data_IF_068356192523
#
_entry.id   IF_068356192523
#
_cell.length_a   1.000
_cell.length_b   1.000
_cell.length_c   1.000
_cell.angle_alpha   90.00
_cell.angle_beta   90.00
_cell.angle_gamma   90.00
#
_symmetry.space_group_name_H-M   'P 1'
#
loop_
_entity.id
_entity.type
_entity.pdbx_description
1 polymer ?
#
# COMPACT_ATOMS: atom_id res chain seq x y z
N UNK A 1 52.28 -34.89 3.73
CA UNK A 1 53.44 -33.92 2.93
C UNK A 1 53.28 -32.76 4.06
N UNK A 2 53.67 -32.05 4.37
CA UNK A 2 53.62 -31.32 5.23
C UNK A 2 54.40 -29.97 4.52
N UNK A 3 53.47 -28.67 4.10
CA UNK A 3 54.08 -27.25 3.66
C UNK A 3 54.86 -26.53 4.58
N UNK A 4 56.16 -26.33 4.65
CA UNK A 4 56.51 -25.13 6.02
C UNK A 4 56.83 -23.82 5.15
N UNK A 5 55.78 -22.57 5.56
CA UNK A 5 56.21 -21.61 5.21
C UNK A 5 57.39 -21.09 5.81
N UNK A 6 58.37 -20.30 5.08
CA UNK A 6 59.16 -19.63 5.70
C UNK A 6 59.09 -18.19 5.73
N UNK A 7 58.89 -17.33 6.79
CA UNK A 7 59.06 -15.55 7.12
C UNK A 7 59.82 -15.32 6.91
N UNK A 8 59.77 -14.43 6.17
CA UNK A 8 60.96 -13.59 5.14
C UNK A 8 60.63 -12.23 5.89
N UNK A 9 61.43 -11.53 6.67
CA UNK A 9 61.35 -10.45 7.59
C UNK A 9 61.68 -9.48 6.55
N UNK A 10 61.09 -8.27 5.90
CA UNK A 10 61.20 -6.92 4.95
C UNK A 10 60.75 -6.23 6.15
N UNK A 11 62.15 -5.48 6.44
CA UNK A 11 61.55 -4.28 6.84
C UNK A 11 61.45 -3.08 6.62
N UNK A 12 59.68 -2.38 6.50
CA UNK A 12 59.43 -1.55 6.08
C UNK A 12 59.33 -0.11 7.11
N UNK A 13 59.74 0.82 5.58
CA UNK A 13 60.09 2.03 6.52
C UNK A 13 58.93 2.81 6.97
N UNK A 14 58.90 3.73 8.00
CA UNK A 14 57.78 3.89 8.47
C UNK A 14 57.73 5.41 7.92
N UNK A 15 56.91 5.69 6.78
CA UNK A 15 56.16 6.83 6.12
C UNK A 15 54.29 7.31 7.18
N UNK A 16 54.69 8.09 7.60
CA UNK A 16 53.07 8.52 8.17
C UNK A 16 51.96 8.22 8.00
N UNK A 17 51.14 7.03 7.88
CA UNK A 17 49.57 7.24 7.53
C UNK A 17 48.94 8.05 7.06
N UNK A 18 48.81 8.15 5.49
CA UNK A 18 47.71 9.81 5.17
C UNK A 18 46.47 9.78 5.63
N UNK A 19 45.95 10.72 6.84
CA UNK A 19 44.67 10.40 7.85
C UNK A 19 43.81 10.20 6.46
N UNK A 20 43.21 9.11 6.37
CA UNK A 20 41.89 8.66 5.50
C UNK A 20 40.95 9.76 5.81
N UNK A 21 40.72 10.45 5.13
CA UNK A 21 39.79 11.90 4.77
C UNK A 21 38.27 10.45 4.73
N UNK A 22 37.97 10.65 6.24
CA UNK A 22 36.24 10.21 5.71
C UNK A 22 35.75 11.04 4.68
N UNK A 23 35.47 9.97 4.13
CA UNK A 23 34.42 10.79 2.71
C UNK A 23 33.46 10.93 3.29
N UNK A 24 33.02 12.50 3.90
CA UNK A 24 31.39 13.01 4.12
C UNK A 24 30.94 11.68 3.30
N UNK A 25 29.54 11.41 3.77
CA UNK A 25 28.79 10.46 3.25
C UNK A 25 27.98 11.81 3.17
N UNK A 26 27.81 13.14 2.39
CA UNK A 26 27.81 13.80 2.02
C UNK A 26 26.74 13.48 0.63
N UNK A 27 25.65 13.96 0.76
CA UNK A 27 24.52 13.95 -0.08
C UNK A 27 23.88 12.68 -0.08
N UNK A 28 22.17 12.30 0.69
CA UNK A 28 21.76 11.18 0.35
C UNK A 28 20.67 11.82 -0.90
N UNK A 29 20.65 12.80 -1.20
CA UNK A 29 20.08 13.40 -2.19
C UNK A 29 18.66 13.30 -1.90
N UNK A 30 17.65 13.84 -2.77
CA UNK A 30 16.26 14.52 -2.36
C UNK A 30 15.24 12.98 -1.75
N UNK A 31 14.72 12.82 -0.81
CA UNK A 31 14.47 11.74 -0.05
C UNK A 31 12.72 11.85 -0.66
N UNK A 32 12.13 10.28 -0.29
CA UNK A 32 10.86 10.26 -0.45
C UNK A 32 9.87 9.91 0.41
N UNK A 33 8.51 10.70 0.55
CA UNK A 33 7.70 10.72 1.53
C UNK A 33 7.01 9.53 1.15
N UNK A 34 6.79 8.69 2.25
CA UNK A 34 6.27 7.26 1.70
C UNK A 34 4.78 7.43 2.77
N UNK A 35 3.32 7.12 2.11
CA UNK A 35 2.10 6.87 2.95
C UNK A 35 1.81 5.13 2.70
N UNK A 36 1.56 4.21 3.67
CA UNK A 36 1.29 3.22 4.06
C UNK A 36 0.45 3.21 4.60
N UNK A 37 -0.49 2.05 4.64
CA UNK A 37 -1.41 1.62 5.59
C UNK A 37 -1.14 0.76 6.60
N UNK A 38 -1.28 0.71 8.16
CA UNK A 38 -1.00 0.19 8.93
C UNK A 38 -1.52 -0.91 9.78
N UNK A 39 -3.09 -1.16 8.75
CA UNK A 39 -4.18 -2.22 9.31
C UNK A 39 -4.41 -2.89 8.21
N UNK A 40 -5.22 -3.78 8.01
CA UNK A 40 -5.62 -4.58 7.12
C UNK A 40 -6.53 -3.60 5.52
N UNK A 41 -5.71 -2.43 5.33
CA UNK A 41 -6.23 -2.15 4.09
C UNK A 41 -7.49 -0.86 4.67
N UNK A 42 -8.03 -0.33 3.44
CA UNK A 42 -9.21 0.90 3.83
C UNK A 42 -8.76 1.60 5.02
N UNK A 43 -7.56 2.25 5.34
CA UNK A 43 -7.63 3.23 6.56
C UNK A 43 -7.59 4.19 5.84
N UNK A 44 -7.97 5.04 4.24
CA UNK A 44 -8.23 6.04 4.04
C UNK A 44 -6.95 6.69 3.81
N UNK A 45 -5.71 6.06 3.18
CA UNK A 45 -4.58 6.41 2.55
C UNK A 45 -4.84 7.49 1.68
N UNK A 46 -5.81 6.88 0.63
CA UNK A 46 -5.81 8.35 -0.72
C UNK A 46 -6.38 9.67 -0.05
N UNK A 47 -7.19 9.41 1.06
CA UNK A 47 -7.08 11.29 1.53
C UNK A 47 -5.96 12.01 1.99
N UNK A 48 -4.92 11.54 2.85
CA UNK A 48 -3.46 11.34 3.15
C UNK A 48 -2.69 12.11 1.66
N UNK A 49 -2.75 10.72 0.14
CA UNK A 49 -1.69 10.95 -0.31
C UNK A 49 -2.60 12.52 -1.09
N UNK A 50 -3.68 12.16 -1.13
CA UNK A 50 -4.16 13.84 -2.20
C UNK A 50 -4.03 14.67 -1.28
N UNK A 51 -4.05 14.88 0.33
CA UNK A 51 -3.54 15.97 0.50
C UNK A 51 -1.87 16.48 0.46
N UNK A 52 -0.73 15.66 0.61
CA UNK A 52 0.13 15.26 0.25
C UNK A 52 0.92 15.45 -1.25
N UNK A 53 -0.32 15.32 -2.24
CA UNK A 53 -0.03 15.25 -3.58
C UNK A 53 -0.21 16.78 -4.06
N UNK A 54 -0.49 17.71 -3.02
CA UNK A 54 -0.81 19.11 -3.60
C UNK A 54 0.70 19.70 -3.65
N UNK A 55 1.87 19.50 -3.09
CA UNK A 55 2.73 19.73 -3.39
C UNK A 55 3.81 18.89 -3.45
N UNK A 56 3.65 17.61 -4.22
CA UNK A 56 4.52 16.72 -4.66
C UNK A 56 5.14 16.68 -5.94
N UNK A 57 6.02 17.00 -7.00
CA UNK A 57 6.41 17.36 -7.96
C UNK A 57 6.66 15.52 -8.96
N UNK A 58 6.72 14.55 -7.90
CA UNK A 58 6.53 13.22 -8.43
C UNK A 58 5.61 12.35 -7.50
N UNK A 59 4.84 11.83 -7.69
CA UNK A 59 3.73 10.76 -7.53
C UNK A 59 3.90 9.23 -7.79
N UNK A 60 4.40 8.10 -6.83
CA UNK A 60 5.03 6.87 -6.96
C UNK A 60 3.83 6.26 -6.66
N UNK A 61 3.70 4.85 -7.66
CA UNK A 61 2.94 3.51 -7.12
C UNK A 61 3.97 2.56 -7.18
N UNK A 62 4.39 1.69 -5.87
CA UNK A 62 5.46 0.82 -5.88
C UNK A 62 4.90 -1.02 -6.07
N UNK A 63 3.84 -0.99 -5.79
CA UNK A 63 3.41 -2.30 -5.79
C UNK A 63 1.84 -2.64 -6.26
N UNK A 64 1.27 -3.88 -6.04
CA UNK A 64 -0.27 -4.08 -6.14
C UNK A 64 -0.18 -3.81 -7.80
N UNK A 65 -1.54 -4.26 -7.59
CA UNK A 65 -2.38 -3.88 -9.40
C UNK A 65 -3.37 -3.01 -9.20
N UNK A 66 -4.25 -3.40 -9.65
CA UNK A 66 -5.90 -2.84 -10.29
C UNK A 66 -7.02 -3.57 -8.93
N UNK A 67 -5.94 -4.19 -8.02
CA UNK A 67 -6.76 -4.88 -6.97
C UNK A 67 -7.36 -4.10 -5.44
N UNK A 68 -6.18 -3.37 -5.72
CA UNK A 68 -6.62 -1.80 -4.58
C UNK A 68 -7.31 -0.55 -5.24
N UNK A 69 -8.02 0.05 -4.61
CA UNK A 69 -8.89 1.46 -5.45
C UNK A 69 -9.20 2.03 -4.29
N UNK A 70 -9.07 3.61 -4.30
CA UNK A 70 -9.78 4.48 -3.61
C UNK A 70 -10.30 5.87 -4.59
N UNK A 71 -11.18 6.40 -3.91
CA UNK A 71 -11.82 7.67 -4.45
C UNK A 71 -11.42 9.29 -4.19
N UNK A 72 -10.84 10.00 -4.64
CA UNK A 72 -10.59 11.04 -4.51
C UNK A 72 -11.77 11.56 -5.09
N UNK A 73 -11.94 12.84 -4.28
CA UNK A 73 -13.06 14.32 -4.59
C UNK A 73 -12.69 15.17 -4.79
N UNK A 74 -12.49 15.81 -5.87
CA UNK A 74 -11.93 17.19 -6.11
C UNK A 74 -13.11 18.04 -6.99
N UNK A 75 -13.28 19.35 -6.40
CA UNK A 75 -14.52 20.06 -7.06
C UNK A 75 -15.73 19.58 -6.94
N UNK A 76 -16.10 18.95 -6.03
CA UNK A 76 -17.45 17.94 -6.08
C UNK A 76 -17.55 16.91 -7.03
N UNK A 77 -16.05 16.39 -7.82
CA UNK A 77 -16.69 14.99 -8.83
C UNK A 77 -15.50 13.96 -8.42
N UNK A 78 -15.91 12.66 -8.20
CA UNK A 78 -15.12 11.86 -7.55
C UNK A 78 -14.63 10.70 -8.81
N UNK A 79 -13.48 10.94 -8.34
CA UNK A 79 -12.04 10.19 -9.25
C UNK A 79 -12.18 8.86 -8.28
N UNK A 80 -11.98 7.78 -9.49
CA UNK A 80 -12.13 6.89 -8.96
C UNK A 80 -10.32 6.00 -9.46
N UNK A 81 -9.66 5.49 -8.59
CA UNK A 81 -8.28 5.24 -8.62
C UNK A 81 -7.79 3.70 -8.39
N UNK A 82 -7.23 3.00 -9.65
CA UNK A 82 -7.09 1.49 -9.12
C UNK A 82 -5.38 1.39 -9.21
N UNK A 83 -5.20 1.70 -10.77
CA UNK A 83 -3.67 1.51 -11.43
C UNK A 83 -2.82 2.65 -11.11
N UNK A 84 -3.90 3.95 -11.26
CA UNK A 84 -3.28 4.90 -11.77
C UNK A 84 -2.55 5.70 -10.47
N UNK A 85 -1.81 6.07 -9.96
CA UNK A 85 -1.54 6.50 -8.91
C UNK A 85 -2.54 8.45 -8.64
N UNK A 86 -3.04 8.30 -7.50
CA UNK A 86 -4.15 9.12 -7.26
C UNK A 86 -4.15 10.45 -7.23
N UNK A 87 -2.66 11.45 -6.86
CA UNK A 87 -2.32 11.89 -6.75
C UNK A 87 -1.69 12.57 -8.55
N UNK A 88 -2.30 11.60 -9.66
CA UNK A 88 -1.94 12.13 -11.15
C UNK A 88 -3.41 13.52 -10.88
N UNK A 89 -4.14 13.30 -10.17
CA UNK A 89 -5.36 14.77 -10.55
C UNK A 89 -4.57 15.88 -10.69
N UNK A 90 -3.86 15.79 -9.78
CA UNK A 90 -2.75 17.39 -9.68
C UNK A 90 -2.02 17.29 -10.77
N UNK A 91 -2.58 18.52 -11.50
CA UNK A 91 -1.92 18.45 -13.10
C UNK A 91 -0.38 19.25 -13.12
N UNK A 92 0.10 19.71 -12.34
CA UNK A 92 1.71 20.07 -11.97
C UNK A 92 2.44 18.46 -11.37
N UNK A 93 1.98 17.05 -10.89
CA UNK A 93 2.85 16.53 -10.77
C UNK A 93 3.07 15.50 -11.85
N UNK A 94 4.43 14.66 -11.81
CA UNK A 94 4.30 13.43 -12.75
C UNK A 94 4.14 12.32 -11.68
N UNK A 95 3.72 11.30 -12.30
CA UNK A 95 2.90 9.85 -11.62
C UNK A 95 3.98 8.91 -12.42
N UNK A 96 4.10 8.07 -11.45
CA UNK A 96 5.07 6.77 -11.99
C UNK A 96 4.52 5.91 -11.66
N UNK A 97 4.08 5.28 -12.04
CA UNK A 97 3.84 3.35 -12.05
C UNK A 97 4.77 2.43 -11.93
N UNK A 98 6.19 2.22 -10.91
CA UNK A 98 7.05 1.37 -10.56
C UNK A 98 7.13 0.40 -11.16
N UNK A 99 8.44 -0.63 -11.07
CA UNK A 99 8.71 -2.43 -11.52
C UNK A 99 7.90 -3.18 -10.86
N UNK A 100 7.60 -2.62 -9.12
CA UNK A 100 6.78 -2.83 -8.89
C UNK A 100 5.57 -3.42 -8.65
N UNK A 101 4.63 -2.73 -9.74
CA UNK A 101 3.52 -2.88 -9.95
C UNK A 101 3.28 -4.17 -10.90
N UNK A 102 2.20 -4.68 -11.17
CA UNK A 102 1.81 -5.37 -12.05
C UNK A 102 0.46 -4.74 -12.82
N UNK A 103 0.66 -4.66 -14.42
CA UNK A 103 -0.13 -3.93 -14.66
C UNK A 103 -1.13 -4.37 -15.85
N UNK A 104 -2.66 -4.31 -15.62
CA UNK A 104 -3.32 -4.61 -16.52
C UNK A 104 -3.93 -3.98 -17.57
N UNK A 105 -3.57 -3.71 -18.99
CA UNK A 105 -3.33 -2.82 -19.71
C UNK A 105 -4.56 -2.35 -20.40
N UNK A 106 -5.78 -3.38 -20.47
CA UNK A 106 -7.28 -2.75 -20.15
C UNK A 106 -7.61 -1.86 -19.35
N UNK A 107 -7.45 -2.54 -18.47
CA UNK A 107 -8.01 -1.92 -17.01
C UNK A 107 -7.45 -0.23 -16.71
N UNK A 108 -5.96 -0.04 -16.99
CA UNK A 108 -5.37 1.14 -16.85
C UNK A 108 -5.99 2.14 -18.00
N UNK A 109 -6.20 2.15 -19.39
CA UNK A 109 -6.74 2.53 -20.03
C UNK A 109 -8.42 3.40 -19.89
N UNK A 110 -9.03 2.20 -19.78
CA UNK A 110 -10.08 2.38 -19.37
C UNK A 110 -10.59 3.06 -18.17
N UNK A 111 -9.50 3.07 -17.10
CA UNK A 111 -9.71 4.23 -15.60
C UNK A 111 -9.12 5.10 -16.02
N UNK A 112 -7.95 5.61 -16.95
CA UNK A 112 -7.67 7.08 -17.37
C UNK A 112 -8.68 7.60 -18.18
N UNK A 113 -9.57 7.05 -19.05
CA UNK A 113 -10.53 7.19 -19.99
C UNK A 113 -11.35 7.55 -19.25
N UNK A 114 -12.18 6.65 -18.33
CA UNK A 114 -13.62 6.96 -17.23
C UNK A 114 -13.16 8.06 -16.54
N UNK A 115 -11.80 8.22 -16.26
CA UNK A 115 -12.00 9.97 -15.21
C UNK A 115 -11.72 11.20 -15.88
N UNK A 116 -10.96 10.44 -17.43
CA UNK A 116 -11.13 11.95 -18.78
C UNK A 116 -12.24 12.43 -18.70
N UNK A 117 -13.44 11.77 -18.94
CA UNK A 117 -14.27 12.30 -19.30
C UNK A 117 -15.01 12.70 -17.67
N UNK A 118 -14.43 12.24 -16.67
CA UNK A 118 -14.84 13.48 -15.66
C UNK A 118 -14.04 14.46 -15.63
N UNK A 119 -12.82 15.09 -15.86
CA UNK A 119 -12.19 16.23 -16.44
C UNK A 119 -10.56 15.66 -16.32
N UNK A 120 -10.18 14.69 -15.80
CA UNK A 120 -8.80 14.25 -15.94
C UNK A 120 -7.87 14.72 -17.30
N UNK A 121 -7.88 15.89 -17.39
CA UNK A 121 -7.12 15.82 -18.95
C UNK A 121 -5.90 15.58 -19.07
N UNK A 122 -5.17 15.35 -20.02
CA UNK A 122 -3.93 14.76 -20.33
C UNK A 122 -3.00 13.79 -19.58
N UNK A 123 -3.95 12.61 -18.90
CA UNK A 123 -2.74 12.49 -17.93
C UNK A 123 -2.01 11.19 -18.32
N UNK A 124 -1.97 11.14 -19.59
CA UNK A 124 -1.00 10.28 -20.45
C UNK A 124 -0.08 10.81 -20.69
N UNK A 125 0.18 12.35 -20.74
CA UNK A 125 1.51 13.41 -20.71
C UNK A 125 2.43 13.34 -19.55
N UNK A 126 1.54 12.90 -18.29
CA UNK A 126 1.97 13.27 -17.15
C UNK A 126 2.33 11.92 -16.60
N UNK A 127 1.84 10.31 -17.12
CA UNK A 127 1.98 8.98 -16.70
C UNK A 127 3.09 8.62 -16.81
N UNK A 128 4.59 8.19 -16.35
CA UNK A 128 5.54 7.25 -16.52
C UNK A 128 4.93 5.87 -16.36
N UNK A 129 5.76 4.98 -16.82
CA UNK A 129 4.94 3.89 -16.60
C UNK A 129 6.56 3.01 -16.77
N UNK A 130 7.33 2.13 -15.78
CA UNK A 130 8.23 1.34 -15.85
C UNK A 130 8.46 0.31 -16.53
N UNK A 131 9.61 0.38 -17.70
CA UNK A 131 9.98 -0.49 -18.39
C UNK A 131 9.72 -2.37 -18.08
N UNK A 132 10.07 -2.27 -16.93
CA UNK A 132 10.03 -2.84 -16.14
C UNK A 132 8.91 -3.74 -14.96
N UNK A 133 8.09 -3.28 -15.35
CA UNK A 133 6.50 -3.44 -14.61
C UNK A 133 6.30 -5.02 -15.46
N UNK A 134 5.64 -5.67 -14.30
CA UNK A 134 5.14 -7.27 -15.26
C UNK A 134 3.39 -7.05 -15.80
N UNK A 135 3.06 -7.51 -16.61
CA UNK A 135 2.29 -7.08 -17.42
C UNK A 135 1.11 -8.50 -16.67
N UNK A 136 -0.21 -7.50 -16.50
CA UNK A 136 -1.44 -8.63 -15.95
C UNK A 136 -2.02 -9.03 -17.11
N UNK A 137 -2.61 -10.22 -17.51
CA UNK A 137 -3.84 -10.77 -19.03
C UNK A 137 -4.88 -11.33 -18.41
N UNK A 138 -5.96 -11.03 -19.19
CA UNK A 138 -6.99 -11.34 -19.04
C UNK A 138 -7.41 -12.85 -18.54
N UNK A 139 -6.25 -13.76 -19.25
CA UNK A 139 -6.49 -15.34 -18.47
C UNK A 139 -6.24 -15.05 -17.12
N UNK A 140 -5.43 -13.94 -16.54
CA UNK A 140 -4.75 -14.02 -15.13
C UNK A 140 -6.06 -13.65 -14.24
N UNK A 141 -6.58 -12.81 -14.58
CA UNK A 141 -7.96 -12.84 -13.68
C UNK A 141 -9.27 -14.34 -13.60
N UNK A 142 -9.15 -14.76 -14.97
CA UNK A 142 -10.23 -16.00 -15.16
C UNK A 142 -9.15 -17.12 -14.33
N UNK A 143 -7.83 -17.19 -14.34
CA UNK A 143 -7.07 -18.09 -13.27
C UNK A 143 -7.47 -17.62 -11.90
N UNK A 144 -7.36 -16.45 -11.76
CA UNK A 144 -7.57 -16.11 -10.00
C UNK A 144 -8.87 -16.53 -9.42
N UNK A 145 -9.88 -16.35 -10.13
CA UNK A 145 -11.31 -16.97 -10.32
C UNK A 145 -11.55 -18.72 -9.81
N UNK A 146 -10.37 -19.10 -10.67
CA UNK A 146 -10.68 -20.51 -10.37
C UNK A 146 -9.95 -21.04 -9.43
N UNK A 147 -8.98 -20.37 -9.06
CA UNK A 147 -8.12 -20.73 -7.47
C UNK A 147 -9.47 -20.59 -6.22
N UNK A 148 -10.03 -19.40 -6.29
CA UNK A 148 -10.76 -19.69 -5.44
C UNK A 148 -11.66 -20.31 -5.25
N UNK A 149 -12.93 -20.60 -6.69
CA UNK A 149 -13.43 -21.55 -6.76
C UNK A 149 -12.93 -23.13 -6.08
N UNK A 150 -11.91 -23.25 -5.99
CA UNK A 150 -11.14 -24.36 -5.95
C UNK A 150 -10.60 -24.83 -4.09
N UNK A 151 -10.41 -23.45 -3.68
CA UNK A 151 -10.02 -23.69 -2.81
C UNK A 151 -11.15 -23.21 -1.63
N UNK A 152 -12.55 -22.76 -2.29
CA UNK A 152 -13.73 -22.95 -1.51
C UNK A 152 -13.98 -24.40 -1.76
N UNK A 153 -13.69 -25.40 -2.37
CA UNK A 153 -14.05 -26.74 -2.40
C UNK A 153 -13.45 -27.52 -2.21
N UNK A 154 -12.30 -27.44 -1.86
CA UNK A 154 -11.50 -28.23 -1.01
C UNK A 154 -11.19 -27.95 0.43
N UNK A 155 -11.21 -26.79 0.98
CA UNK A 155 -10.58 -26.41 1.88
C UNK A 155 -11.85 -25.56 2.56
N UNK A 156 -13.65 -25.44 2.06
CA UNK A 156 -14.90 -24.69 2.82
C UNK A 156 -13.84 -23.05 3.04
N UNK A 157 -12.78 -23.05 2.61
CA UNK A 157 -12.74 -21.50 2.48
C UNK A 157 -12.18 -20.76 1.76
N UNK A 158 -11.95 -19.31 1.33
CA UNK A 158 -11.55 -18.54 0.22
C UNK A 158 -10.58 -17.65 0.93
N UNK A 159 -9.84 -17.21 -0.11
CA UNK A 159 -9.20 -15.72 0.69
C UNK A 159 -9.91 -14.91 0.24
N UNK A 160 -10.82 -14.98 -0.67
CA UNK A 160 -11.64 -13.11 -0.77
C UNK A 160 -11.17 -12.18 -1.92
N UNK A 161 -9.95 -12.68 -2.75
CA UNK A 161 -9.63 -12.13 -3.91
C UNK A 161 -10.44 -11.37 -4.32
N UNK A 162 -10.01 -10.20 -4.75
CA UNK A 162 -10.43 -9.18 -5.77
C UNK A 162 -11.18 -9.70 -7.28
N UNK A 163 -10.47 -11.20 -8.12
CA UNK A 163 -10.15 -11.77 -9.27
C UNK A 163 -9.69 -10.68 -10.24
N UNK A 164 -8.72 -10.26 -9.94
CA UNK A 164 -8.52 -9.01 -10.69
C UNK A 164 -6.81 -9.39 -11.47
N UNK A 165 -6.64 -11.12 -10.86
CA UNK A 165 -5.37 -11.61 -11.85
C UNK A 165 -4.00 -11.26 -11.10
N UNK A 166 -3.95 -10.73 -9.69
CA UNK A 166 -2.80 -9.91 -9.35
C UNK A 166 -1.73 -11.40 -8.48
N UNK A 167 -2.85 -12.34 -8.00
CA UNK A 167 -1.54 -13.56 -7.34
C UNK A 167 -1.22 -14.14 -8.77
N UNK A 168 -1.67 -14.19 -9.74
CA UNK A 168 -1.42 -15.41 -11.02
C UNK A 168 -0.22 -14.43 -11.43
N UNK A 169 -0.45 -13.31 -11.54
CA UNK A 169 0.98 -12.34 -12.25
C UNK A 169 2.10 -12.08 -11.71
N UNK A 170 1.87 -12.38 -9.77
CA UNK A 170 3.24 -12.55 -9.19
C UNK A 170 3.55 -13.73 -9.03
N UNK A 171 2.72 -15.10 -9.28
CA UNK A 171 3.22 -16.11 -9.45
C UNK A 171 4.26 -16.29 -10.82
N UNK A 172 3.54 -15.75 -11.52
CA UNK A 172 4.95 -15.65 -12.61
C UNK A 172 5.72 -14.91 -13.18
N UNK A 173 5.62 -13.94 -12.51
CA UNK A 173 6.93 -13.10 -11.89
C UNK A 173 7.90 -13.96 -10.89
N UNK A 174 7.25 -14.49 -10.11
CA UNK A 174 8.25 -15.47 -9.01
C UNK A 174 9.12 -16.66 -9.66
N UNK A 175 8.18 -17.46 -10.54
CA UNK A 175 8.76 -18.63 -11.45
C UNK A 175 9.66 -17.90 -12.47
N UNK A 176 9.73 -16.82 -12.98
CA UNK A 176 10.55 -15.97 -14.28
C UNK A 176 10.09 -16.48 -15.52
N UNK A 177 8.51 -16.86 -15.84
CA UNK A 177 7.62 -16.54 -16.44
C UNK A 177 6.84 -15.73 -17.40
N UNK A 178 6.48 -14.62 -15.93
CA UNK A 178 6.14 -13.35 -16.49
C UNK A 178 6.52 -12.44 -17.50
N UNK A 179 5.64 -12.09 -18.07
CA UNK A 179 6.04 -11.20 -19.09
C UNK A 179 6.20 -9.20 -18.69
N UNK A 180 6.97 -8.39 -18.80
CA UNK A 180 7.13 -7.27 -18.76
C UNK A 180 6.82 -5.98 -19.89
N UNK A 181 6.48 -4.84 -19.46
CA UNK A 181 6.36 -3.80 -20.52
C UNK A 181 7.19 -4.05 -21.62
N UNK A 182 8.73 -3.88 -20.99
CA UNK A 182 9.73 -3.99 -21.88
C UNK A 182 9.58 -4.85 -23.24
N UNK A 183 9.14 -6.37 -22.73
CA UNK A 183 8.78 -7.46 -23.49
C UNK A 183 8.08 -6.94 -24.66
N UNK A 184 6.81 -6.54 -24.14
CA UNK A 184 5.58 -6.33 -25.04
C UNK A 184 5.97 -5.19 -26.08
N UNK A 185 6.76 -4.18 -25.67
CA UNK A 185 7.82 -2.88 -26.56
C UNK A 185 8.81 -3.48 -27.60
N UNK A 186 9.27 -4.13 -26.73
CA UNK A 186 10.65 -4.82 -27.88
C UNK A 186 10.00 -5.92 -29.05
N UNK A 187 10.69 -7.23 -29.71
CA UNK A 187 10.24 -7.36 -30.73
C UNK A 187 8.78 -8.56 -30.45
N UNK A 188 7.98 -8.23 -30.80
CA UNK A 188 6.49 -8.89 -31.07
C UNK A 188 6.83 -10.14 -31.37
N UNK A 189 7.55 -10.54 -32.07
CA UNK A 189 7.10 -12.02 -32.30
C UNK A 189 7.61 -13.00 -31.24
N UNK A 190 9.23 -12.78 -30.47
CA UNK A 190 9.51 -12.88 -29.50
C UNK A 190 8.73 -13.06 -28.34
N UNK A 191 7.86 -11.87 -27.86
CA UNK A 191 6.83 -11.62 -27.36
C UNK A 191 5.49 -12.31 -27.45
N UNK A 192 5.11 -12.66 -28.40
CA UNK A 192 4.13 -13.63 -29.01
C UNK A 192 4.45 -14.78 -28.44
N UNK A 193 5.43 -15.60 -29.30
CA UNK A 193 6.21 -16.79 -28.44
C UNK A 193 6.01 -16.96 -27.07
N UNK A 194 6.30 -15.86 -26.54
CA UNK A 194 6.50 -16.08 -24.68
C UNK A 194 5.54 -15.83 -24.33
N UNK A 195 4.87 -15.15 -24.94
CA UNK A 195 2.99 -15.10 -24.53
C UNK A 195 2.29 -16.63 -24.60
N UNK A 196 2.38 -17.29 -25.78
CA UNK A 196 1.89 -17.98 -26.07
C UNK A 196 2.21 -19.36 -25.39
N UNK A 197 3.56 -19.33 -25.23
CA UNK A 197 4.16 -20.44 -23.98
C UNK A 197 3.43 -19.81 -22.04
N UNK A 198 3.15 -18.91 -22.14
CA UNK A 198 2.84 -18.31 -20.52
C UNK A 198 1.12 -18.99 -20.44
N UNK A 199 0.65 -19.02 -21.78
CA UNK A 199 -1.03 -19.07 -21.82
C UNK A 199 -0.88 -20.82 -22.11
N UNK A 200 -0.27 -21.79 -22.56
CA UNK A 200 0.07 -22.93 -22.37
C UNK A 200 0.40 -23.61 -21.30
N UNK A 201 1.54 -22.83 -20.37
CA UNK A 201 1.38 -23.21 -18.96
C UNK A 201 -0.32 -23.10 -18.15
N UNK A 202 -0.57 -22.24 -18.83
CA UNK A 202 -1.69 -21.85 -17.76
C UNK A 202 -2.66 -22.71 -17.96
N UNK A 203 -2.95 -23.11 -19.21
CA UNK A 203 -3.91 -23.80 -19.33
C UNK A 203 -3.62 -25.63 -19.38
N UNK A 204 -2.19 -26.04 -18.88
CA UNK A 204 -1.78 -27.15 -18.45
C UNK A 204 -2.52 -27.58 -16.72
N UNK A 205 -2.74 -26.56 -16.15
CA UNK A 205 -2.76 -26.52 -14.99
C UNK A 205 -3.89 -26.25 -14.84
N UNK A 206 -4.79 -25.34 -15.97
CA UNK A 206 -6.38 -25.49 -15.60
C UNK A 206 -6.85 -25.54 -17.08
N UNK A 207 -7.22 -27.13 -17.21
CA UNK A 207 -7.32 -27.49 -18.74
C UNK A 207 -8.76 -26.31 -18.69
N UNK A 208 -10.19 -26.28 -18.18
CA UNK A 208 -10.93 -25.22 -18.24
C UNK A 208 -10.43 -24.24 -18.80
N UNK A 209 -9.32 -23.56 -19.14
CA UNK A 209 -8.92 -22.03 -19.31
C UNK A 209 -9.12 -21.83 -20.46
N UNK A 210 -10.47 -21.18 -21.13
CA UNK A 210 -10.55 -20.79 -22.81
C UNK A 210 -9.61 -19.54 -22.71
N UNK A 211 -8.71 -19.41 -24.23
CA UNK A 211 -8.24 -18.24 -24.36
C UNK A 211 -7.75 -17.71 -25.63
N UNK A 212 -8.59 -17.02 -26.52
CA UNK A 212 -8.12 -16.24 -27.47
C UNK A 212 -7.55 -15.82 -27.73
N UNK A 213 -6.24 -16.70 -28.04
CA UNK A 213 -4.40 -16.26 -28.00
C UNK A 213 -4.85 -15.51 -29.38
N UNK A 214 -5.16 -15.36 -30.46
CA UNK A 214 -4.79 -14.33 -31.61
C UNK A 214 -5.91 -12.78 -31.33
N UNK A 215 -6.93 -13.09 -30.39
CA UNK A 215 -7.44 -11.27 -30.37
C UNK A 215 -6.78 -11.05 -29.02
N UNK A 216 -6.37 -11.96 -28.13
CA UNK A 216 -5.50 -10.76 -27.35
C UNK A 216 -3.94 -10.58 -27.67
N UNK A 217 -3.35 -11.00 -28.41
CA UNK A 217 -2.15 -10.59 -28.87
C UNK A 217 -2.78 -9.22 -30.14
N UNK A 218 -3.54 -9.23 -30.67
CA UNK A 218 -4.16 -8.15 -31.54
C UNK A 218 -4.11 -7.18 -30.42
N UNK A 219 -5.20 -7.06 -29.42
CA UNK A 219 -5.07 -6.02 -28.39
C UNK A 219 -4.01 -5.41 -27.87
N UNK A 220 -3.11 -6.27 -27.87
CA UNK A 220 -1.69 -6.11 -27.06
C UNK A 220 -0.95 -5.02 -27.77
N UNK A 221 -1.01 -5.62 -28.83
CA UNK A 221 -0.37 -4.97 -29.66
C UNK A 221 -0.86 -3.21 -30.29
N UNK A 222 -2.20 -3.27 -30.24
CA UNK A 222 -2.74 -1.95 -30.00
C UNK A 222 -2.44 -1.12 -28.82
N UNK A 223 -2.71 -1.56 -27.85
CA UNK A 223 -2.05 -1.34 -26.22
C UNK A 223 -0.50 -0.93 -26.71
N UNK A 224 0.26 -1.61 -26.99
CA UNK A 224 1.49 -1.19 -27.19
C UNK A 224 1.80 0.32 -27.92
N UNK A 225 1.03 0.38 -28.14
CA UNK A 225 1.52 1.73 -29.66
C UNK A 225 0.93 2.80 -28.55
N UNK A 226 0.03 2.38 -27.64
CA UNK A 226 -0.89 3.85 -26.80
C UNK A 226 0.19 4.28 -25.82
N UNK A 227 0.73 2.96 -25.19
CA UNK A 227 1.83 2.76 -24.21
C UNK A 227 3.07 3.29 -24.19
N UNK A 228 3.35 3.55 -25.40
CA UNK A 228 4.60 3.59 -25.92
C UNK A 228 5.70 4.73 -25.27
N UNK A 229 4.66 5.93 -25.56
CA UNK A 229 5.17 7.48 -25.26
C UNK A 229 5.03 7.53 -23.73
N UNK A 230 4.68 6.54 -23.10
CA UNK A 230 4.53 7.01 -21.55
C UNK A 230 5.36 5.86 -21.02
N UNK A 231 6.24 5.08 -21.42
CA UNK A 231 7.08 3.77 -21.10
C UNK A 231 8.84 4.82 -20.74
N UNK A 232 9.18 4.37 -19.80
CA UNK A 232 10.94 4.61 -19.00
C UNK A 232 11.56 3.63 -18.37
N UNK A 233 12.89 3.92 -18.74
CA UNK A 233 13.59 2.80 -17.72
C UNK A 233 13.28 4.00 -15.95
N UNK A 234 12.40 2.84 -15.58
CA UNK A 234 11.51 3.61 -13.97
C UNK A 234 12.86 3.43 -12.86
N UNK A 235 13.90 2.95 -13.08
CA UNK A 235 15.05 3.04 -11.89
C UNK A 235 15.90 4.43 -12.56
N UNK A 236 16.18 4.29 -14.01
CA UNK A 236 17.15 5.79 -14.11
C UNK A 236 16.10 6.91 -13.86
N UNK A 237 14.76 7.04 -14.52
CA UNK A 237 14.01 8.16 -13.73
C UNK A 237 14.17 8.09 -12.40
N UNK A 238 13.48 7.63 -11.41
CA UNK A 238 14.21 7.46 -10.12
C UNK A 238 15.46 8.11 -9.57
N UNK A 239 16.28 7.17 -10.21
CA UNK A 239 17.88 7.90 -10.23
C UNK A 239 18.08 9.26 -9.85
N UNK A 240 17.48 9.88 -11.40
CA UNK A 240 17.92 11.20 -11.68
C UNK A 240 16.81 12.48 -10.78
N UNK A 241 15.62 11.58 -10.55
CA UNK A 241 14.65 12.29 -9.51
C UNK A 241 15.45 12.77 -7.96
N UNK A 242 16.20 11.92 -7.41
CA UNK A 242 16.55 11.39 -6.73
C UNK A 242 18.08 12.59 -6.58
N UNK A 243 18.88 12.53 -7.31
CA UNK A 243 20.17 12.93 -7.38
C UNK A 243 19.84 14.83 -8.40
N UNK A 244 19.06 14.88 -8.60
CA UNK A 244 18.79 15.89 -9.51
C UNK A 244 18.44 17.04 -8.56
N UNK A 245 17.98 18.34 -9.11
CA UNK A 245 17.54 19.46 -8.38
C UNK A 245 16.44 18.68 -7.23
N UNK A 246 16.05 19.67 -6.29
CA UNK A 246 15.17 19.53 -5.13
C UNK A 246 13.89 19.33 -5.93
N UNK A 247 13.08 18.04 -5.46
CA UNK A 247 12.01 17.66 -5.90
C UNK A 247 11.26 17.03 -4.40
N UNK A 248 10.14 17.68 -4.31
CA UNK A 248 8.83 16.35 -3.41
C UNK A 248 8.45 15.36 -4.16
N UNK A 249 9.27 14.28 -3.47
CA UNK A 249 8.24 12.97 -3.93
C UNK A 249 7.74 12.30 -3.02
N UNK A 250 6.33 11.62 -3.45
CA UNK A 250 5.61 11.45 -2.60
C UNK A 250 5.48 9.81 -3.42
N UNK A 251 5.25 8.95 -2.44
CA UNK A 251 4.89 7.24 -2.34
C UNK A 251 4.24 6.74 -2.09
N UNK A 252 3.23 6.35 -2.73
CA UNK A 252 1.65 6.14 -2.36
C UNK A 252 1.69 4.12 -2.31
N UNK A 253 1.81 3.83 -1.29
CA UNK A 253 1.44 2.27 -0.98
C UNK A 253 0.07 1.69 -1.04
N UNK A 254 -0.02 0.56 -1.96
CA UNK A 254 -1.75 -0.21 -1.95
C UNK A 254 -1.57 -1.16 -1.13
N UNK A 255 -2.42 -1.33 -1.00
CA UNK A 255 -3.04 -2.20 0.78
C UNK A 255 -2.29 -1.49 1.43
N UNK A 256 -1.68 -2.40 2.58
CA UNK A 256 -1.60 -2.38 4.34
C UNK A 256 -0.76 -3.59 4.76
N UNK A 257 0.00 -3.03 6.05
CA UNK A 257 1.24 -4.09 6.35
C UNK A 257 0.68 -5.16 6.43
N UNK A 258 -0.67 -5.56 7.13
CA UNK A 258 -1.28 -6.58 7.80
C UNK A 258 -2.12 -7.84 6.39
N UNK A 259 -1.65 -7.14 5.11
CA UNK A 259 -1.71 -7.89 4.07
C UNK A 259 -0.81 -7.97 2.97
N UNK A 260 0.84 -8.22 3.91
CA UNK A 260 1.83 -8.16 3.28
C UNK A 260 1.82 -9.63 3.29
N UNK A 261 2.74 -9.73 1.56
CA UNK A 261 3.00 -11.31 1.13
C UNK A 261 3.78 -11.54 2.26
N UNK A 262 4.67 -11.23 2.87
CA UNK A 262 6.14 -11.81 4.34
C UNK A 262 5.27 -11.42 5.32
N UNK A 263 5.06 -10.30 5.89
CA UNK A 263 4.28 -9.56 6.89
C UNK A 263 3.33 -9.96 7.80
N UNK A 264 1.91 -9.95 7.01
CA UNK A 264 0.67 -9.91 6.99
C UNK A 264 0.75 -11.00 7.34
N UNK A 265 -1.27 -11.57 7.28
CA UNK A 265 -1.86 -12.46 8.28
C UNK A 265 -2.03 -13.26 7.41
N UNK A 266 -0.78 -14.32 6.91
CA UNK A 266 -1.27 -15.30 5.85
C UNK A 266 -1.53 -16.72 6.25
N UNK A 267 -2.62 -17.02 5.32
CA UNK A 267 -2.59 -16.59 3.66
C UNK A 267 -3.75 -15.48 2.98
N UNK A 268 -4.29 -15.21 4.13
CA UNK A 268 -5.13 -13.67 3.96
C UNK A 268 -4.81 -12.66 4.10
N UNK A 269 -4.07 -12.70 2.61
CA UNK A 269 -3.09 -11.41 2.18
C UNK A 269 -2.94 -11.50 0.60
N UNK A 270 -2.57 -10.08 0.18
CA UNK A 270 -2.34 -9.56 -0.80
C UNK A 270 -1.06 -10.57 -1.38
N UNK A 271 -0.34 -10.09 -2.64
CA UNK A 271 0.40 -11.30 -3.01
C UNK A 271 2.09 -10.00 -3.30
N UNK A 272 1.72 -8.98 -2.86
CA UNK A 272 2.76 -8.10 -2.86
C UNK A 272 2.98 -7.50 -1.39
N UNK A 273 4.32 -7.38 -1.72
CA UNK A 273 4.97 -6.29 -0.15
C UNK A 273 4.44 -5.06 0.11
N UNK A 274 4.06 -4.92 0.79
CA UNK A 274 3.23 -3.55 1.10
C UNK A 274 3.78 -2.22 2.23
N UNK A 275 4.53 -3.14 2.48
CA UNK A 275 5.94 -2.17 3.57
C UNK A 275 6.74 -1.19 2.86
N UNK A 276 7.76 -0.81 3.65
CA UNK A 276 8.71 -0.06 3.47
C UNK A 276 9.60 -0.55 2.46
N UNK A 277 10.02 -2.00 2.67
CA UNK A 277 10.89 -2.64 2.01
C UNK A 277 10.23 -2.50 0.45
N UNK A 278 8.96 -3.06 0.23
CA UNK A 278 8.43 -2.52 -1.24
C UNK A 278 8.23 -1.30 -1.65
N UNK A 279 8.57 -0.12 -1.07
CA UNK A 279 8.81 0.85 -1.70
C UNK A 279 10.43 0.68 -2.77
N UNK A 280 11.47 0.67 -1.75
CA UNK A 280 12.41 0.03 -2.16
C UNK A 280 12.90 -0.85 -3.57
N UNK A 281 12.14 -1.74 -3.15
CA UNK A 281 12.06 -3.14 -4.02
C UNK A 281 10.86 -2.64 -5.75
N UNK A 282 10.30 -1.79 -5.65
CA UNK A 282 8.93 -1.98 -6.13
C UNK A 282 9.43 -0.08 -7.20
N UNK A 283 10.32 0.43 -6.64
CA UNK A 283 10.91 1.96 -7.38
C UNK A 283 12.17 1.27 -8.08
N UNK A 284 13.18 0.54 -7.16
CA UNK A 284 14.69 0.15 -6.98
C UNK A 284 15.06 1.76 -6.31
N UNK A 285 14.95 2.09 -5.58
CA UNK A 285 15.34 2.96 -4.64
C UNK A 285 15.85 2.55 -3.39
N UNK A 286 17.33 3.25 -3.03
CA UNK A 286 18.16 2.66 -1.80
C UNK A 286 17.33 2.97 -0.81
N UNK A 287 17.63 2.33 0.32
CA UNK A 287 17.18 2.43 2.00
C UNK A 287 17.18 3.87 2.56
N UNK A 288 18.52 4.02 1.85
CA UNK A 288 19.11 5.86 2.41
C UNK A 288 17.90 7.06 1.80
N UNK A 289 17.29 6.83 0.81
CA UNK A 289 16.40 7.68 0.38
C UNK A 289 14.83 8.34 1.34
N UNK A 290 14.90 7.00 1.45
CA UNK A 290 13.71 7.03 2.57
C UNK A 290 13.56 7.92 3.23
N UNK A 291 12.57 9.24 3.43
CA UNK A 291 12.79 9.94 4.47
C UNK A 291 11.33 9.81 5.43
N UNK A 292 10.35 10.74 5.32
CA UNK A 292 9.18 10.16 6.34
C UNK A 292 8.71 8.92 5.68
N UNK A 293 8.22 8.21 6.47
CA UNK A 293 7.01 7.09 6.30
C UNK A 293 6.07 7.53 7.36
N UNK A 294 4.73 7.62 6.70
CA UNK A 294 3.32 8.06 7.33
C UNK A 294 2.46 6.81 7.21
N UNK A 295 2.08 6.17 8.49
CA UNK A 295 1.29 5.41 8.86
C UNK A 295 0.01 5.76 8.88
N UNK A 296 -1.15 5.09 7.81
CA UNK A 296 -2.43 5.39 7.88
C UNK A 296 -3.07 4.37 8.46
N UNK A 297 -4.00 4.86 9.76
CA UNK A 297 -4.62 4.09 10.55
C UNK A 297 -6.33 4.71 11.15
N UNK A 298 -6.99 3.72 10.50
CA UNK A 298 -8.61 4.39 11.50
C UNK A 298 -8.08 4.76 13.18
N UNK A 299 -9.27 5.39 13.78
CA UNK A 299 -9.11 5.26 15.03
C UNK A 299 -9.87 4.07 15.55
N UNK A 300 -10.35 2.85 14.61
CA UNK A 300 -10.83 1.79 15.37
C UNK A 300 -10.43 0.50 14.05
N UNK A 301 -10.73 -0.43 13.90
CA UNK A 301 -10.06 -1.12 13.11
C UNK A 301 -11.00 -1.98 12.79
N UNK A 302 -10.82 -2.06 10.69
CA UNK A 302 -11.80 -2.65 9.69
C UNK A 302 -10.98 -4.29 9.06
N UNK A 303 -11.51 -5.21 8.94
CA UNK A 303 -11.16 -6.48 8.07
C UNK A 303 -12.16 -6.64 6.97
N UNK A 304 -11.51 -7.19 5.63
CA UNK A 304 -12.36 -7.33 4.79
C UNK A 304 -11.94 -9.12 4.56
N UNK A 305 -13.14 -9.91 4.43
CA UNK A 305 -13.09 -11.31 4.54
C UNK A 305 -12.55 -11.81 5.64
N UNK A 306 -12.35 -12.98 5.54
CA UNK A 306 -12.33 -14.18 6.42
C UNK A 306 -10.30 -13.98 7.34
N UNK A 307 -10.39 -14.51 8.27
CA UNK A 307 -8.96 -14.73 9.06
C UNK A 307 -9.30 -13.92 10.41
N UNK A 308 -8.31 -14.49 11.49
CA UNK A 308 -8.46 -13.88 12.72
C UNK A 308 -8.36 -12.14 12.60
N UNK A 309 -9.55 -11.91 13.79
CA UNK A 309 -9.65 -10.57 13.75
C UNK A 309 -9.58 -10.26 15.78
N UNK A 310 -8.78 -10.30 16.35
CA UNK A 310 -9.08 -10.07 17.87
C UNK A 310 -9.94 -9.38 18.76
N UNK A 311 -9.68 -7.60 18.18
CA UNK A 311 -10.65 -6.84 18.45
C UNK A 311 -12.24 -6.93 17.84
N UNK A 312 -12.14 -7.42 16.72
CA UNK A 312 -13.77 -7.68 16.31
C UNK A 312 -14.89 -7.53 17.34
N UNK A 313 -15.95 -6.91 16.61
CA UNK A 313 -17.33 -6.58 17.52
C UNK A 313 -18.63 -7.13 16.54
N UNK A 314 -18.92 -8.33 17.02
CA UNK A 314 -19.92 -9.27 16.60
C UNK A 314 -21.17 -8.47 17.45
N UNK A 315 -21.29 -7.38 17.77
CA UNK A 315 -22.89 -6.76 18.75
C UNK A 315 -22.67 -5.66 17.86
N UNK A 316 -23.84 -4.75 19.40
CA UNK A 316 -24.37 -3.21 18.52
C UNK A 316 -22.60 -2.38 18.12
N UNK A 317 -21.72 -2.55 19.15
CA UNK A 317 -20.48 -1.54 18.90
C UNK A 317 -20.12 -2.15 17.70
N UNK A 318 -20.01 -2.86 17.10
CA UNK A 318 -19.66 -3.51 15.64
C UNK A 318 -20.71 -3.21 14.41
N UNK A 319 -21.74 -2.74 14.73
CA UNK A 319 -23.20 -2.47 13.93
C UNK A 319 -22.70 -1.24 13.51
N UNK A 320 -22.94 -0.80 14.69
CA UNK A 320 -22.42 1.34 14.52
C UNK A 320 -21.37 1.75 13.82
N UNK A 321 -20.30 0.79 14.43
CA UNK A 321 -19.20 1.19 13.66
C UNK A 321 -18.92 0.97 11.99
N UNK A 322 -19.94 -0.21 11.25
CA UNK A 322 -19.82 -0.53 10.41
C UNK A 322 -20.92 0.57 9.47
N UNK A 323 -21.96 0.88 10.10
CA UNK A 323 -23.22 1.72 9.73
C UNK A 323 -22.71 3.28 9.56
N UNK A 324 -22.34 3.60 10.34
CA UNK A 324 -22.19 5.08 10.41
C UNK A 324 -20.61 5.38 10.07
N UNK A 325 -19.49 4.25 10.13
CA UNK A 325 -18.80 4.51 9.37
C UNK A 325 -18.60 4.36 7.56
N UNK A 326 -19.90 3.82 7.24
CA UNK A 326 -20.01 3.41 5.93
C UNK A 326 -19.03 2.23 5.33
N UNK A 327 -18.85 0.83 6.16
CA UNK A 327 -18.07 0.18 6.01
C UNK A 327 -18.36 -0.70 4.97
N UNK A 328 -18.04 -0.46 3.80
CA UNK A 328 -18.28 -0.82 2.68
C UNK A 328 -17.01 -1.33 1.85
N UNK A 329 -16.59 -2.26 0.73
CA UNK A 329 -15.87 -2.10 -0.44
C UNK A 329 -16.46 -1.33 -1.77
N UNK A 330 -15.38 -0.84 -1.61
CA UNK A 330 -15.77 0.10 -3.28
C UNK A 330 -16.12 -0.86 -4.10
N UNK A 331 -14.83 -1.19 -4.67
CA UNK A 331 -14.86 -2.68 -5.45
C UNK A 331 -15.55 -3.74 -5.51
N UNK A 332 -15.86 -4.62 -4.27
CA UNK A 332 -16.53 -6.03 -4.27
C UNK A 332 -17.75 -5.25 -3.76
N UNK A 333 -18.29 -4.27 -2.84
CA UNK A 333 -19.66 -4.36 -2.32
C UNK A 333 -19.76 -4.82 -0.83
N UNK A 334 -18.68 -5.71 -0.41
CA UNK A 334 -18.88 -6.53 0.73
C UNK A 334 -18.38 -5.58 2.21
N UNK A 335 -19.44 -5.79 2.95
CA UNK A 335 -19.56 -5.14 4.15
C UNK A 335 -18.12 -5.76 4.53
N UNK A 336 -17.48 -4.76 5.63
CA UNK A 336 -16.05 -4.66 6.59
C UNK A 336 -16.31 -5.16 7.88
N UNK A 337 -15.45 -6.00 8.20
CA UNK A 337 -16.20 -6.71 9.96
C UNK A 337 -15.36 -5.00 10.00
N UNK A 338 -15.74 -5.12 11.79
CA UNK A 338 -15.21 -3.82 11.91
C UNK A 338 -15.35 -4.29 14.00
N UNK A 339 -14.25 -3.63 14.52
CA UNK A 339 -13.91 -4.28 15.92
C UNK A 339 -13.13 -2.99 16.47
N UNK A 340 -12.97 -2.73 17.47
CA UNK A 340 -11.57 -1.53 18.34
C UNK A 340 -10.83 -1.57 17.81
N UNK A 341 -9.96 -0.77 17.68
CA UNK A 341 -8.63 -0.49 17.55
C UNK A 341 -7.89 -1.11 18.22
N UNK A 342 -7.15 -1.95 17.68
CA UNK A 342 -5.84 -2.99 18.20
C UNK A 342 -4.12 -2.23 18.33
N UNK A 343 -3.56 -1.96 18.92
CA UNK A 343 -2.72 -1.25 19.02
C UNK A 343 -1.26 -2.19 18.93
N UNK A 344 -1.40 -3.80 19.21
CA UNK A 344 -0.79 -4.74 18.94
C UNK A 344 -0.16 -4.46 17.52
N UNK A 345 -1.66 -4.65 16.59
CA UNK A 345 -1.37 -4.76 15.31
C UNK A 345 -0.65 -3.60 14.59
N UNK A 346 -0.91 -2.08 15.20
CA UNK A 346 0.17 -0.81 14.95
C UNK A 346 1.30 -0.86 15.25
N UNK A 347 1.79 -1.47 16.63
CA UNK A 347 2.78 -1.35 17.29
C UNK A 347 3.94 -2.58 16.23
N UNK A 348 3.15 -3.41 16.16
CA UNK A 348 3.68 -4.45 14.41
C UNK A 348 3.92 -3.68 13.55
N UNK A 349 3.32 -2.99 13.08
CA UNK A 349 3.00 -2.58 11.71
C UNK A 349 4.01 -1.53 11.72
N UNK A 350 4.42 -0.36 13.11
CA UNK A 350 5.97 0.32 12.92
C UNK A 350 6.85 -0.48 13.14
N UNK A 351 6.81 -1.51 13.97
CA UNK A 351 8.49 -2.42 13.93
C UNK A 351 8.61 -3.04 12.91
N UNK A 352 7.86 -3.04 11.58
CA UNK A 352 8.78 -3.12 9.94
C UNK A 352 8.44 -1.80 9.34
N UNK A 353 7.85 -0.96 9.24
CA UNK A 353 7.86 0.50 8.98
C UNK A 353 8.91 1.38 8.91
N UNK A 354 9.24 1.41 10.56
CA UNK A 354 9.90 2.24 10.79
C UNK A 354 8.84 4.25 10.66
N UNK A 355 7.52 4.01 11.08
CA UNK A 355 6.49 5.33 10.73
C UNK A 355 7.32 6.48 11.38
N UNK A 356 7.39 7.21 10.57
CA UNK A 356 7.65 9.00 11.49
C UNK A 356 6.75 9.66 12.25
N UNK A 357 5.29 9.33 11.59
CA UNK A 357 4.29 9.56 12.25
C UNK A 357 3.03 8.96 11.82
N UNK A 358 2.02 9.00 12.17
CA UNK A 358 0.51 8.19 11.92
C UNK A 358 -0.52 9.17 11.54
N UNK A 359 -1.04 9.19 10.53
CA UNK A 359 -2.02 9.66 10.04
C UNK A 359 -3.43 9.21 10.80
N UNK A 360 -4.20 9.46 11.88
CA UNK A 360 -5.50 9.25 12.18
C UNK A 360 -6.68 8.92 11.47
N UNK A 361 -7.78 8.46 11.31
CA UNK A 361 -8.88 8.81 10.12
C UNK A 361 -10.12 7.75 11.02
N UNK A 362 -10.74 9.11 10.78
CA UNK A 362 -12.13 8.60 11.06
C UNK A 362 -12.83 8.45 12.60
N UNK A 363 -12.32 9.75 13.29
CA UNK A 363 -12.12 9.61 14.54
C UNK A 363 -13.80 9.98 15.02
N UNK A 364 -14.55 10.88 14.24
CA UNK A 364 -15.59 11.52 14.05
C UNK A 364 -17.00 10.27 14.38
N UNK A 365 -16.27 8.64 13.65
CA UNK A 365 -17.16 7.61 13.92
C UNK A 365 -17.22 7.42 15.29
N UNK A 366 -16.10 7.64 16.33
CA UNK A 366 -16.69 7.16 17.93
C UNK A 366 -16.95 8.35 18.84
N UNK A 367 -17.87 9.53 17.90
CA UNK A 367 -18.11 10.61 18.92
C UNK A 367 -19.70 10.35 19.90
N UNK A 368 -20.10 9.33 19.24
CA UNK A 368 -21.42 8.54 19.56
C UNK A 368 -21.23 7.77 20.54
N UNK A 369 -20.20 6.92 20.84
CA UNK A 369 -19.76 6.42 21.79
C UNK A 369 -19.93 6.72 23.17
N UNK A 370 -20.57 5.80 24.40
CA UNK A 370 -20.27 6.30 25.67
C UNK A 370 -18.51 6.20 26.05
N UNK A 371 -18.12 5.04 26.01
CA UNK A 371 -17.39 4.34 25.77
C UNK A 371 -16.61 3.44 25.01
N UNK A 372 -15.15 3.81 24.80
CA UNK A 372 -14.23 3.70 23.87
C UNK A 372 -13.21 2.42 24.08
N UNK A 373 -13.49 1.01 23.57
CA UNK A 373 -11.74 0.49 24.07
C UNK A 373 -11.11 0.13 23.11
N UNK A 374 -9.67 0.04 23.48
CA UNK A 374 -8.56 0.24 22.64
C UNK A 374 -7.66 -1.18 23.48
N UNK A 375 -7.56 -1.89 22.19
CA UNK A 375 -6.95 -3.52 22.38
C UNK A 375 -5.18 -2.71 22.77
N UNK A 376 -4.49 -3.15 23.92
CA UNK A 376 -3.40 -2.96 24.36
C UNK A 376 -2.26 -4.03 24.67
N UNK A 377 -2.86 -5.47 24.57
CA UNK A 377 -2.28 -6.65 24.39
C UNK A 377 -3.03 -7.56 23.69
N UNK A 378 -2.22 -8.91 23.52
CA UNK A 378 -2.53 -10.13 23.46
C UNK A 378 -2.37 -11.40 24.70
N UNK A 379 -2.97 -12.20 24.52
CA UNK A 379 -2.94 -13.01 26.16
C UNK A 379 -2.95 -14.65 25.38
N UNK A 380 -2.33 -15.41 25.68
CA UNK A 380 -2.50 -16.73 25.11
C UNK A 380 -2.49 -17.40 26.46
N UNK A 381 -3.57 -18.35 26.91
CA UNK A 381 -4.06 -19.01 27.81
C UNK A 381 -3.20 -18.14 29.40
N UNK A 382 -4.09 -17.13 29.26
CA UNK A 382 -4.14 -16.30 30.69
C UNK A 382 -2.52 -15.30 30.33
N UNK A 383 -1.54 -15.88 29.66
CA UNK A 383 -0.25 -15.02 29.44
C UNK A 383 0.01 -13.77 28.38
N UNK A 384 0.69 -13.00 28.78
CA UNK A 384 1.31 -11.65 27.34
C UNK A 384 1.77 -12.37 26.49
N UNK A 385 1.51 -12.12 25.54
CA UNK A 385 2.72 -12.30 24.67
C UNK A 385 3.20 -11.10 24.30
N UNK A 386 4.80 -11.09 23.67
CA UNK A 386 5.27 -9.78 23.66
C UNK A 386 5.22 -9.58 22.00
N UNK A 387 4.52 -10.22 21.32
CA UNK A 387 4.95 -9.64 19.47
C UNK A 387 3.40 -10.16 19.24
N UNK A 388 3.53 -9.91 17.90
CA UNK A 388 2.26 -10.26 17.03
C UNK A 388 2.07 -11.87 16.28
N UNK A 389 1.10 -12.72 16.60
CA UNK A 389 1.90 -14.16 16.52
C UNK A 389 1.89 -14.18 14.60
N UNK A 390 2.24 -14.69 14.12
CA UNK A 390 2.27 -14.98 12.76
C UNK A 390 1.51 -16.31 12.49
N UNK A 391 1.18 -17.55 13.51
CA UNK A 391 0.36 -18.26 13.03
C UNK A 391 -1.35 -17.93 13.26
N UNK A 392 -1.70 -18.36 12.60
CA UNK A 392 -3.32 -18.14 12.43
C UNK A 392 -4.00 -18.74 13.16
N UNK A 393 -3.37 -19.84 13.94
CA UNK A 393 -4.54 -20.39 14.37
C UNK A 393 -3.68 -20.17 16.31
N UNK A 394 -3.10 -19.34 16.43
CA UNK A 394 -2.44 -18.78 17.60
C UNK A 394 -3.19 -17.38 17.68
N UNK A 395 -3.32 -16.82 16.68
CA UNK A 395 -4.03 -15.53 16.57
C UNK A 395 -5.81 -15.78 17.07
N UNK A 396 -6.27 -16.74 16.23
CA UNK A 396 -7.28 -16.80 16.60
C UNK A 396 -7.94 -17.27 17.98
N UNK A 397 -6.35 -17.67 19.12
CA UNK A 397 -6.96 -18.38 20.25
C UNK A 397 -6.45 -17.21 21.14
N UNK A 398 -5.98 -15.89 21.20
CA UNK A 398 -5.62 -14.75 21.68
C UNK A 398 -6.79 -14.15 22.48
N UNK A 399 -6.85 -13.22 23.32
CA UNK A 399 -7.74 -13.11 24.60
C UNK A 399 -7.00 -11.33 24.03
N UNK A 400 -7.71 -10.17 24.10
CA UNK A 400 -7.41 -9.16 24.33
C UNK A 400 -7.71 -8.71 24.76
N UNK A 401 -6.53 -7.75 25.82
CA UNK A 401 -6.63 -6.90 26.79
C UNK A 401 -7.03 -5.45 26.52
N UNK A 402 -7.70 -4.79 27.01
CA UNK A 402 -8.29 -3.56 26.42
C UNK A 402 -7.98 -2.66 27.44
N UNK A 403 -7.81 -1.16 26.92
CA UNK A 403 -7.67 -0.13 27.92
C UNK A 403 -9.23 0.74 27.52
N UNK A 404 -9.79 1.11 28.48
CA UNK A 404 -11.56 1.82 28.29
C UNK A 404 -10.89 3.35 28.68
N UNK A 405 -11.56 3.79 27.78
CA UNK A 405 -11.91 5.50 27.90
C UNK A 405 -13.30 5.97 27.81
N UNK A 406 -13.34 6.89 28.27
CA UNK A 406 -14.57 7.63 27.91
C UNK A 406 -14.88 8.16 26.70
N UNK A 407 -15.75 8.18 25.90
CA UNK A 407 -16.22 8.73 24.97
C UNK A 407 -16.47 10.26 25.44
N UNK A 408 -16.42 11.24 23.95
CA UNK A 408 -16.59 12.27 24.00
C UNK A 408 -17.52 13.09 24.22
N UNK A 409 -18.75 12.12 23.14
CA UNK A 409 -19.93 12.23 23.06
C UNK A 409 -20.14 14.08 22.34
N UNK A 410 -19.49 14.30 21.52
CA UNK A 410 -19.07 15.94 20.83
C UNK A 410 -18.49 15.52 19.43
N UNK A 411 -19.36 16.10 18.66
CA UNK A 411 -19.31 15.99 17.08
C UNK A 411 -17.67 16.88 16.62
N UNK A 412 -17.15 15.92 16.22
CA UNK A 412 -15.21 16.21 15.95
C UNK A 412 -15.52 16.61 14.29
N UNK A 413 -16.27 16.34 13.65
CA UNK A 413 -16.63 16.55 12.08
C UNK A 413 -16.23 18.39 11.48
N UNK A 414 -16.23 18.99 12.54
CA UNK A 414 -15.93 20.21 12.35
C UNK A 414 -14.33 21.00 12.94
N UNK A 415 -13.89 20.29 13.63
CA UNK A 415 -12.31 20.57 14.06
C UNK A 415 -11.52 20.77 13.05
N UNK A 416 -11.06 21.21 12.81
CA UNK A 416 -9.51 21.71 12.18
C UNK A 416 -8.46 22.15 12.41
N UNK A 417 -8.42 21.74 13.74
CA UNK A 417 -7.28 22.40 14.93
C UNK A 417 -7.07 21.61 16.16
N UNK A 418 -5.76 20.41 16.64
CA UNK A 418 -5.99 20.05 17.97
C UNK A 418 -6.42 20.97 19.17
N UNK A 419 -6.80 21.62 19.14
CA UNK A 419 -7.45 22.52 20.30
C UNK A 419 -8.82 22.67 20.44
N UNK A 420 -9.90 22.13 18.44
CA UNK A 420 -10.70 22.00 18.76
C UNK A 420 -11.40 20.69 18.48
N UNK A 421 -10.27 20.13 19.58
CA UNK A 421 -10.94 18.58 19.42
C UNK A 421 -11.29 18.39 21.23
N UNK A 422 -12.20 17.92 21.83
CA UNK A 422 -12.82 17.41 22.83
C UNK A 422 -11.77 17.05 23.70
N UNK A 423 -11.09 17.29 24.93
CA UNK A 423 -9.85 16.63 25.87
C UNK A 423 -9.95 15.62 26.03
N UNK A 424 -11.36 14.44 26.16
CA UNK A 424 -11.59 12.96 25.89
C UNK A 424 -10.78 12.45 24.37
N UNK A 425 -10.88 13.29 23.22
CA UNK A 425 -10.65 12.93 22.37
C UNK A 425 -8.92 12.87 22.13
N UNK A 426 -8.30 14.20 22.52
CA UNK A 426 -7.15 14.43 22.83
C UNK A 426 -6.41 13.58 23.48
N UNK A 427 -7.09 13.04 24.41
CA UNK A 427 -6.20 12.38 25.76
C UNK A 427 -5.78 10.51 24.69
N UNK A 428 -7.37 10.08 24.04
CA UNK A 428 -7.42 9.27 23.44
C UNK A 428 -6.34 8.89 22.14
N UNK A 429 -6.10 10.00 21.64
CA UNK A 429 -4.67 10.44 20.91
C UNK A 429 -3.72 9.86 20.73
N UNK A 430 -3.53 10.90 22.04
CA UNK A 430 -2.27 10.64 22.80
C UNK A 430 -1.69 9.68 23.81
N UNK A 431 -2.32 9.04 23.88
CA UNK A 431 -2.59 7.29 24.95
C UNK A 431 -2.23 6.53 23.33
N UNK A 432 -2.79 6.20 21.96
CA UNK A 432 -2.22 5.64 20.99
C UNK A 432 -0.86 6.37 20.79
N UNK A 433 -0.24 7.46 20.26
CA UNK A 433 1.15 8.58 20.37
C UNK A 433 2.12 7.73 20.95
N UNK A 434 1.81 7.51 22.80
CA UNK A 434 2.31 7.17 23.70
C UNK A 434 2.77 5.65 23.77
N UNK A 435 1.62 4.83 23.31
CA UNK A 435 1.63 3.47 23.36
C UNK A 435 2.79 2.87 22.24
N UNK A 436 2.67 3.90 21.21
CA UNK A 436 3.30 3.11 19.85
C UNK A 436 4.17 3.41 19.61
N UNK A 437 4.64 4.82 20.11
CA UNK A 437 6.07 5.50 20.63
C UNK A 437 6.24 6.34 18.90
N UNK A 438 5.13 6.75 18.71
CA UNK A 438 5.15 7.49 17.53
C UNK A 438 4.12 8.61 17.26
N UNK A 439 4.77 9.75 17.03
CA UNK A 439 3.40 11.24 16.69
C UNK A 439 2.47 10.61 16.11
N UNK A 440 1.27 11.54 16.27
CA UNK A 440 0.39 11.62 15.19
C UNK A 440 1.17 13.14 14.68
N UNK A 441 0.03 12.71 13.00
CA UNK A 441 0.40 13.80 12.40
C UNK A 441 0.04 15.00 13.10
N UNK A 442 -0.87 15.26 13.37
CA UNK A 442 -1.23 16.61 14.34
C UNK A 442 -0.52 17.37 15.11
N UNK A 443 0.76 16.46 16.15
CA UNK A 443 1.55 17.09 16.63
C UNK A 443 2.97 17.37 15.99
N UNK A 444 3.43 17.18 14.76
CA UNK A 444 4.27 17.07 14.05
C UNK A 444 5.02 18.78 13.93
N UNK A 445 5.58 19.70 14.14
CA UNK A 445 6.16 20.29 13.72
C UNK A 445 6.73 20.67 11.81
N UNK A 446 5.67 19.74 11.17
CA UNK A 446 5.66 20.02 9.26
C UNK A 446 5.17 21.61 9.59
N UNK A 447 5.96 22.47 9.04
CA UNK A 447 4.88 23.91 8.94
C UNK A 447 3.73 24.29 8.18
N UNK A 448 3.48 23.34 7.26
CA UNK A 448 2.65 23.09 6.05
C UNK A 448 1.53 22.20 6.30
N UNK A 449 1.55 20.82 7.58
CA UNK A 449 0.58 20.22 7.68
C UNK A 449 -0.30 20.70 8.94
N UNK A 450 -0.25 21.37 9.58
CA UNK A 450 -1.13 22.38 10.69
C UNK A 450 -1.82 23.09 10.59
N UNK A 451 -2.11 23.74 9.03
CA UNK A 451 -3.37 23.57 8.33
C UNK A 451 -4.17 22.68 7.52
N UNK A 452 -3.61 21.40 7.14
CA UNK A 452 -3.85 20.65 6.28
C UNK A 452 -4.16 19.54 7.38
N UNK A 453 -3.79 18.69 8.41
CA UNK A 453 -3.90 17.55 8.75
C UNK A 453 -5.14 17.80 9.64
N UNK A 454 -5.59 18.77 10.00
CA UNK A 454 -7.13 18.91 10.63
C UNK A 454 -8.10 18.90 9.63
N UNK A 455 -7.70 19.05 8.51
CA UNK A 455 -8.45 18.74 7.22
C UNK A 455 -8.22 17.30 6.56
N UNK A 456 -7.37 16.80 6.70
CA UNK A 456 -7.42 15.12 6.45
C UNK A 456 -7.93 14.36 7.57
N UNK A 457 -8.22 14.99 8.93
CA UNK A 457 -8.70 14.16 9.82
C UNK A 457 -10.52 14.37 9.70
N UNK A 458 -10.71 15.09 8.87
CA UNK A 458 -12.42 16.06 8.57
C UNK A 458 -12.88 15.88 7.00
N UNK A 459 -12.11 15.81 6.19
CA UNK A 459 -12.38 15.59 4.52
C UNK A 459 -12.85 14.02 5.04
N UNK A 460 -13.03 13.04 5.87
CA UNK A 460 -13.34 12.05 6.00
C UNK A 460 -14.95 12.17 6.44
N UNK A 461 -15.62 13.14 6.53
CA UNK A 461 -16.96 13.23 6.72
C UNK A 461 -17.96 12.46 5.44
N UNK A 462 -18.90 11.45 6.30
CA UNK A 462 -19.60 10.98 5.53
C UNK A 462 -20.57 11.66 4.55
N UNK A 463 -20.70 13.25 4.53
CA UNK A 463 -21.56 13.61 4.06
C UNK A 463 -21.14 14.13 3.01
N UNK A 464 -20.39 13.43 2.11
CA UNK A 464 -19.48 14.14 0.90
C UNK A 464 -19.58 12.56 -0.07
N UNK A 465 -20.53 11.56 0.14
CA UNK A 465 -20.57 10.46 -0.63
C UNK A 465 -22.17 10.03 -0.39
N UNK A 466 -22.87 11.21 -0.44
CA UNK A 466 -24.31 11.08 -0.71
C UNK A 466 -24.69 11.95 -1.70
N UNK A 467 -24.74 11.91 -3.17
CA UNK A 467 -25.88 11.87 -3.88
C UNK A 467 -25.05 10.85 -5.36
#
# INVERSE_FOLDING_TARGET
MSLNWSSKEQKTSNQPAAAGQKRARNDAGNKVTVVLGAQWGDEGKGKVVDLLATEADVICRCQGGNNAGHTVVVDGKEYDFHLLPSGIINTKSISLIGNGVVIHLPGLFEEGDKNEKKGLKGWEKRLIVSDRAHLVFDFHQVVDGLQETERQAQEGKNIGTTKKGIGPAYSSKASRIGLRVCDLLGDFNDFSTRFKNLVHNYQSMYPSLAVDVDDQLKKLKDFAERLRPMVRDGVYYMYEALHGPPKKILVEGANAALLDIDFGTYPFVTSSNCTVGGVCTGLGIPPLNIGDVFGVSKAYTTRVGIGAFPTEQLNAVGELLQTRGHEVGVTTGRKRRCGWLDLVILRYAHMINGFTAIALTKLDILDVLDEIKVGVAYKLNGRRIPHFPANMDVLHKVEVEYETFPGWKTDTSAARKWNDLPAKAQNYIRFIENHIGVPSMSDTNIPYLHSSISTAVQRTNVNDVVH
#
